data_IF_455015348470
#
_entry.id   IF_455015348470
#
_cell.length_a   1.000
_cell.length_b   1.000
_cell.length_c   1.000
_cell.angle_alpha   90.00
_cell.angle_beta   90.00
_cell.angle_gamma   90.00
#
_symmetry.space_group_name_H-M   'P 1'
#
loop_
_entity.id
_entity.type
_entity.pdbx_description
1 polymer ?
#
# COMPACT_ATOMS: atom_id res chain seq x y z
N UNK A 1 -6.11 31.99 10.56
CA UNK A 1 -6.41 30.69 11.39
C UNK A 1 -5.88 29.22 9.81
N UNK A 2 -4.63 28.74 10.18
CA UNK A 2 -4.17 28.02 8.76
C UNK A 2 -4.77 26.78 9.02
N UNK A 3 -5.47 26.02 8.30
CA UNK A 3 -5.52 24.61 8.26
C UNK A 3 -4.61 23.69 8.90
N UNK A 4 -4.68 22.94 9.75
CA UNK A 4 -3.59 21.48 10.24
C UNK A 4 -4.01 20.20 9.91
N UNK A 5 -3.38 19.21 9.69
CA UNK A 5 -3.44 17.73 9.84
C UNK A 5 -4.59 17.44 10.83
N UNK A 6 -5.53 16.75 10.77
CA UNK A 6 -6.10 16.25 12.11
C UNK A 6 -4.79 15.23 13.38
N UNK A 7 -5.93 15.63 14.38
CA UNK A 7 -4.98 14.76 15.09
C UNK A 7 -4.64 13.45 14.91
N UNK A 8 -4.00 12.07 15.12
CA UNK A 8 -3.85 10.88 14.59
C UNK A 8 -3.58 10.89 13.51
N UNK A 9 -3.66 11.34 12.44
CA UNK A 9 -3.28 11.19 11.26
C UNK A 9 -2.54 10.32 10.49
N UNK A 10 -1.43 10.72 11.80
CA UNK A 10 0.00 9.91 11.77
C UNK A 10 -0.28 8.40 11.82
N UNK A 11 -0.94 8.10 12.78
CA UNK A 11 -1.20 6.61 13.01
C UNK A 11 -2.29 6.00 12.03
N UNK A 12 -3.06 6.73 11.33
CA UNK A 12 -3.79 6.03 10.55
C UNK A 12 -2.83 5.84 9.24
N UNK A 13 -1.84 6.98 9.23
CA UNK A 13 -1.14 6.55 7.99
C UNK A 13 -0.57 5.84 7.60
N UNK A 14 0.16 5.30 8.98
CA UNK A 14 1.09 3.90 9.73
C UNK A 14 0.32 2.76 9.19
N UNK A 15 -1.22 2.56 10.13
CA UNK A 15 -2.11 1.60 9.42
C UNK A 15 -2.13 1.48 8.20
N UNK A 16 -2.68 2.33 7.53
CA UNK A 16 -3.09 2.26 6.14
C UNK A 16 -1.51 2.07 5.26
N UNK A 17 -0.78 1.82 5.92
CA UNK A 17 0.88 1.82 4.97
C UNK A 17 0.55 2.74 3.99
N UNK A 18 0.45 4.30 4.20
CA UNK A 18 0.28 5.46 2.63
C UNK A 18 1.15 6.21 3.58
N UNK A 19 1.68 7.23 2.41
CA UNK A 19 2.66 8.63 2.59
C UNK A 19 1.87 9.59 3.24
N UNK A 20 2.77 10.91 3.76
CA UNK A 20 2.62 12.08 4.22
C UNK A 20 3.63 12.86 3.99
N UNK A 21 3.28 14.16 3.65
CA UNK A 21 3.55 15.19 3.02
C UNK A 21 4.20 15.95 4.11
N UNK A 22 5.34 17.06 3.73
CA UNK A 22 6.33 17.74 4.80
C UNK A 22 5.39 18.59 5.16
N UNK A 23 4.14 18.53 5.12
CA UNK A 23 3.17 19.83 5.56
C UNK A 23 2.23 19.04 6.37
N UNK A 24 2.39 17.56 6.84
CA UNK A 24 1.83 16.72 7.65
C UNK A 24 0.28 16.03 7.07
N UNK A 25 0.18 16.31 6.04
CA UNK A 25 -1.51 15.80 5.26
C UNK A 25 -1.09 14.67 4.53
N UNK A 26 -1.79 14.05 4.25
CA UNK A 26 -1.48 12.42 2.97
C UNK A 26 -1.32 12.84 1.97
N UNK A 27 -0.22 12.12 1.08
CA UNK A 27 0.28 12.46 -0.01
C UNK A 27 -0.47 11.93 -0.97
N UNK A 28 -1.03 12.07 -2.33
CA UNK A 28 -1.20 11.38 -3.76
C UNK A 28 0.02 10.77 -4.38
N UNK A 29 -0.44 10.09 -5.11
CA UNK A 29 0.22 9.18 -6.58
C UNK A 29 1.42 10.48 -6.70
N UNK A 30 0.12 10.92 -7.50
CA UNK A 30 1.14 12.59 -8.84
C UNK A 30 -0.30 12.90 -8.42
N UNK A 31 0.39 14.80 -8.81
CA UNK A 31 -0.18 15.58 -8.56
C UNK A 31 -1.00 16.22 -9.44
N UNK A 32 -1.50 15.29 -10.59
CA UNK A 32 -1.97 15.52 -11.95
C UNK A 32 -2.61 14.61 -12.86
N UNK A 33 -1.62 13.42 -12.75
CA UNK A 33 -2.33 12.29 -13.47
C UNK A 33 -3.41 11.32 -12.35
N UNK A 34 -2.58 11.21 -10.92
CA UNK A 34 -3.46 10.84 -9.95
C UNK A 34 -3.79 11.33 -8.66
N UNK A 35 -4.43 12.46 -9.05
CA UNK A 35 -4.32 13.26 -7.47
C UNK A 35 -5.48 12.81 -6.22
N UNK A 36 -6.38 11.78 -6.53
CA UNK A 36 -7.31 11.32 -5.62
C UNK A 36 -6.80 10.14 -4.98
N UNK A 37 -5.36 9.60 -5.78
CA UNK A 37 -5.04 8.19 -5.30
C UNK A 37 -3.91 8.06 -4.35
N UNK A 38 -3.41 7.34 -3.72
CA UNK A 38 -1.92 7.05 -2.75
C UNK A 38 -1.48 6.44 -3.58
N UNK A 39 0.25 5.98 -3.43
CA UNK A 39 1.04 5.15 -3.83
C UNK A 39 0.54 4.03 -3.59
N UNK A 40 -0.31 3.31 -2.27
CA UNK A 40 -0.69 1.97 -2.15
C UNK A 40 -1.83 2.28 -2.57
N UNK A 41 -2.19 0.78 -3.76
CA UNK A 41 -3.25 0.77 -4.57
C UNK A 41 -4.31 -0.01 -3.77
N UNK A 42 -5.18 0.86 -3.90
CA UNK A 42 -6.87 0.55 -3.42
C UNK A 42 -7.25 1.49 -2.11
N UNK A 43 -6.19 2.73 -1.81
CA UNK A 43 -6.26 3.64 -1.09
C UNK A 43 -6.36 4.93 -2.06
N UNK A 44 -7.56 5.43 -1.40
CA UNK A 44 -8.00 6.98 -2.01
C UNK A 44 -7.95 7.70 -1.39
N UNK A 45 -8.00 9.23 -1.52
CA UNK A 45 -7.85 10.41 -0.84
C UNK A 45 -9.12 11.02 -1.02
N UNK A 46 -9.41 12.07 -0.30
CA UNK A 46 -10.59 13.30 -0.82
C UNK A 46 -10.66 14.14 0.44
N UNK A 47 -10.66 15.47 0.29
CA UNK A 47 -10.97 16.83 0.78
C UNK A 47 -9.37 16.94 1.85
N UNK A 48 -9.84 17.29 3.35
CA UNK A 48 -8.87 17.96 3.52
C UNK A 48 -8.08 17.09 4.52
N UNK A 49 -7.85 15.87 4.08
CA UNK A 49 -7.05 15.10 4.71
C UNK A 49 -5.90 15.40 3.82
N UNK A 50 -6.03 15.62 2.58
CA UNK A 50 -4.50 15.39 1.65
C UNK A 50 -4.30 16.66 1.87
N UNK A 51 -5.13 17.83 1.98
CA UNK A 51 -4.57 19.58 1.53
C UNK A 51 -5.65 20.05 2.64
N UNK A 52 -5.23 21.65 2.69
CA UNK A 52 -6.16 22.68 2.74
C UNK A 52 -7.01 22.75 1.53
N UNK A 53 -8.54 22.38 1.43
CA UNK A 53 -9.26 22.85 0.16
C UNK A 53 -10.57 23.18 0.52
N UNK A 54 -11.09 23.57 -0.07
CA UNK A 54 -12.45 24.37 -0.47
C UNK A 54 -13.70 23.45 -0.54
N UNK A 55 -15.19 23.61 0.12
CA UNK A 55 -16.22 22.48 -0.47
C UNK A 55 -15.99 22.36 -2.06
N UNK A 56 -15.75 23.01 -2.94
CA UNK A 56 -16.30 22.63 -4.37
C UNK A 56 -15.04 21.41 -4.51
N UNK A 57 -14.05 21.87 -4.25
CA UNK A 57 -12.80 20.92 -4.55
C UNK A 57 -12.88 19.82 -3.77
N UNK A 58 -13.06 20.02 -2.86
CA UNK A 58 -13.63 18.52 -1.59
C UNK A 58 -15.17 17.68 -2.29
N UNK A 59 -15.75 18.19 -2.86
CA UNK A 59 -16.89 17.38 -3.22
C UNK A 59 -15.73 16.74 -4.93
N UNK A 60 -15.60 17.76 -5.90
CA UNK A 60 -15.16 16.98 -7.28
C UNK A 60 -13.84 15.71 -6.43
N UNK A 61 -13.02 16.03 -5.66
CA UNK A 61 -12.35 14.58 -5.22
C UNK A 61 -12.81 13.51 -4.03
N UNK A 62 -14.14 14.21 -3.48
CA UNK A 62 -15.08 12.80 -3.26
C UNK A 62 -15.61 12.24 -4.17
N UNK A 63 -15.67 12.84 -5.32
CA UNK A 63 -16.48 12.30 -6.80
C UNK A 63 -15.14 11.46 -7.33
N UNK A 64 -14.16 12.30 -7.77
CA UNK A 64 -13.05 11.52 -8.52
C UNK A 64 -12.39 10.33 -7.22
N UNK A 65 -12.84 10.31 -6.43
CA UNK A 65 -12.36 9.10 -5.37
C UNK A 65 -13.33 7.76 -5.56
N UNK A 66 -14.42 8.57 -5.43
CA UNK A 66 -15.66 7.24 -5.66
C UNK A 66 -15.67 6.57 -7.09
N UNK A 67 -15.53 7.65 -8.25
CA UNK A 67 -15.25 7.21 -9.59
C UNK A 67 -13.94 5.69 -9.52
N UNK A 68 -13.16 6.04 -8.87
CA UNK A 68 -11.38 5.17 -8.92
C UNK A 68 -11.85 4.28 -7.98
N UNK A 69 -12.96 3.96 -6.99
CA UNK A 69 -13.11 3.03 -6.63
C UNK A 69 -14.11 1.80 -7.04
N UNK A 70 -15.07 2.48 -7.62
CA UNK A 70 -15.67 2.09 -8.96
C UNK A 70 -15.56 1.50 -9.99
N UNK A 71 -14.34 1.99 -10.53
CA UNK A 71 -13.49 1.49 -11.48
C UNK A 71 -12.65 0.24 -10.94
N UNK A 72 -12.36 -0.05 -9.65
CA UNK A 72 -11.90 -0.74 -9.39
C UNK A 72 -12.48 -1.94 -9.50
N UNK A 73 -13.67 -2.30 -9.01
CA UNK A 73 -14.87 -3.12 -8.74
C UNK A 73 -15.08 -3.10 -10.17
N UNK A 74 -15.31 -2.75 -11.28
CA UNK A 74 -15.61 -2.93 -12.37
C UNK A 74 -15.30 -3.82 -13.19
N UNK A 75 -14.06 -4.52 -12.26
CA UNK A 75 -13.63 -5.85 -13.00
C UNK A 75 -13.82 -6.98 -11.98
N UNK A 76 -14.35 -8.31 -12.65
CA UNK A 76 -14.13 -9.28 -12.02
C UNK A 76 -12.44 -9.71 -11.60
N UNK A 77 -11.44 -9.41 -12.22
CA UNK A 77 -10.16 -9.42 -11.92
C UNK A 77 -9.07 -8.40 -11.51
N UNK A 78 -8.29 -8.86 -10.96
CA UNK A 78 -7.21 -7.52 -10.41
C UNK A 78 -5.72 -8.07 -10.95
N UNK A 79 -5.15 -7.07 -12.03
CA UNK A 79 -3.72 -7.53 -12.22
C UNK A 79 -3.08 -7.14 -11.62
N UNK A 80 -1.58 -7.43 -10.86
CA UNK A 80 -0.58 -7.28 -10.09
C UNK A 80 0.92 -7.52 -11.05
N UNK A 81 1.40 -6.58 -10.85
CA UNK A 81 2.92 -6.40 -11.13
C UNK A 81 3.42 -8.12 -10.61
N UNK A 82 4.28 -8.84 -11.54
CA UNK A 82 4.19 -10.02 -11.14
C UNK A 82 5.96 -9.90 -11.04
N UNK A 83 6.22 -8.83 -10.20
CA UNK A 83 7.63 -8.76 -9.55
C UNK A 83 7.51 -8.92 -8.46
N UNK A 84 7.61 -10.46 -7.76
CA UNK A 84 7.38 -11.63 -6.60
C UNK A 84 8.80 -11.93 -6.49
N UNK A 85 8.71 -11.85 -5.43
CA UNK A 85 9.98 -12.96 -4.95
C UNK A 85 9.67 -14.09 -4.55
N UNK A 86 10.28 -15.44 -5.13
CA UNK A 86 10.28 -16.93 -4.89
C UNK A 86 11.05 -17.44 -3.97
N UNK A 87 11.23 -18.20 -3.81
CA UNK A 87 11.67 -19.67 -2.77
C UNK A 87 12.08 -20.78 -3.59
N UNK A 88 13.21 -21.50 -3.76
CA UNK A 88 13.95 -22.23 -4.32
C UNK A 88 13.68 -23.02 -3.11
N UNK A 89 12.99 -24.31 -3.04
CA UNK A 89 13.00 -25.40 -1.95
C UNK A 89 14.06 -26.68 -1.77
N UNK A 90 14.50 -26.79 -2.93
CA UNK A 90 15.88 -27.20 -2.83
C UNK A 90 17.10 -26.38 -2.17
N UNK A 91 17.02 -25.31 -1.76
CA UNK A 91 18.36 -24.14 -1.22
C UNK A 91 17.54 -23.59 0.16
N UNK A 92 16.37 -23.77 0.42
CA UNK A 92 15.65 -23.09 1.51
C UNK A 92 16.26 -24.33 2.85
N UNK A 93 16.92 -23.51 3.65
CA UNK A 93 16.85 -24.10 4.99
C UNK A 93 15.73 -23.83 6.05
N UNK A 94 14.37 -23.48 5.78
CA UNK A 94 13.59 -23.11 6.91
C UNK A 94 13.98 -21.94 7.96
N UNK A 95 14.86 -21.32 7.90
CA UNK A 95 15.47 -20.15 8.92
C UNK A 95 14.46 -18.99 9.43
N UNK A 96 13.59 -18.82 8.82
CA UNK A 96 12.35 -17.57 8.83
C UNK A 96 12.83 -16.48 8.96
N UNK A 97 14.45 -16.15 8.39
CA UNK A 97 14.65 -14.78 8.53
C UNK A 97 13.83 -14.01 7.60
N UNK A 98 13.79 -14.49 6.39
CA UNK A 98 12.90 -13.89 5.15
C UNK A 98 11.24 -13.30 5.66
N UNK A 99 10.26 -13.69 6.44
CA UNK A 99 9.50 -13.89 7.20
C UNK A 99 9.05 -12.63 8.14
N UNK A 100 10.45 -12.45 9.00
CA UNK A 100 11.23 -11.64 9.79
C UNK A 100 10.64 -10.36 9.48
N UNK A 101 11.60 -9.64 7.91
CA UNK A 101 11.88 -8.57 7.32
C UNK A 101 10.61 -8.34 6.19
N UNK A 102 9.69 -9.23 6.10
CA UNK A 102 8.75 -9.12 5.25
C UNK A 102 7.47 -7.60 5.60
N UNK A 103 7.61 -6.74 5.22
CA UNK A 103 6.53 -6.01 5.92
C UNK A 103 5.18 -5.67 5.17
N UNK A 104 4.64 -6.98 4.22
CA UNK A 104 3.18 -7.26 4.27
C UNK A 104 3.18 -8.30 4.56
N UNK A 105 3.66 -9.22 5.34
CA UNK A 105 3.32 -10.45 5.98
C UNK A 105 3.31 -11.52 5.01
N UNK A 106 3.69 -11.52 3.79
CA UNK A 106 3.65 -12.15 2.55
C UNK A 106 4.32 -13.50 2.54
N UNK A 107 5.30 -13.70 3.67
CA UNK A 107 6.08 -15.05 3.80
C UNK A 107 5.32 -15.83 5.37
N UNK A 108 5.69 -17.03 4.95
CA UNK A 108 5.25 -17.97 6.28
C UNK A 108 6.41 -19.49 6.10
N UNK A 109 6.65 -19.87 7.51
CA UNK A 109 6.74 -21.07 7.61
C UNK A 109 5.93 -22.54 7.77
N UNK A 110 6.47 -23.13 6.48
CA UNK A 110 5.68 -24.79 6.66
C UNK A 110 6.79 -25.56 7.14
N UNK A 111 5.97 -25.88 8.26
CA UNK A 111 6.46 -26.86 9.14
C UNK A 111 6.35 -28.11 8.60
N UNK A 112 5.79 -28.29 7.82
CA UNK A 112 5.99 -29.93 7.17
C UNK A 112 7.17 -29.65 6.40
N UNK A 113 6.97 -29.07 4.87
CA UNK A 113 7.78 -29.27 3.86
C UNK A 113 9.26 -28.43 4.83
N UNK A 114 9.75 -27.83 5.96
CA UNK A 114 10.57 -27.09 6.61
C UNK A 114 11.06 -26.22 5.43
N UNK A 115 10.39 -25.41 4.58
CA UNK A 115 10.56 -24.75 3.82
C UNK A 115 9.72 -23.31 3.95
N UNK A 116 9.91 -22.12 3.15
CA UNK A 116 9.16 -20.83 3.64
C UNK A 116 8.63 -20.76 2.44
N UNK A 117 7.57 -20.37 2.46
CA UNK A 117 6.10 -20.07 1.85
C UNK A 117 5.86 -18.64 1.18
N UNK A 118 5.47 -18.42 0.21
CA UNK A 118 5.50 -17.39 -0.69
C UNK A 118 3.87 -17.26 -0.49
N UNK A 119 2.96 -15.94 0.04
CA UNK A 119 1.66 -15.32 -0.61
C UNK A 119 2.19 -14.37 -1.95
N UNK A 120 1.85 -14.62 -3.07
CA UNK A 120 2.16 -14.55 -4.15
C UNK A 120 1.16 -13.10 -4.35
N UNK A 121 0.01 -12.89 -3.59
CA UNK A 121 -1.06 -11.87 -3.94
C UNK A 121 -0.33 -10.87 -3.00
N UNK A 122 0.29 -11.58 -1.28
CA UNK A 122 0.62 -9.88 -0.61
C UNK A 122 2.05 -9.61 -0.79
N UNK A 123 2.77 -10.32 -1.81
CA UNK A 123 4.23 -9.98 -2.12
C UNK A 123 3.99 -8.62 -3.21
N UNK A 124 4.84 -7.57 -3.09
CA UNK A 124 4.54 -6.82 -3.23
C UNK A 124 6.38 -5.80 -4.26
N UNK A 125 6.99 -7.10 -4.28
CA UNK A 125 8.30 -7.03 -5.33
C UNK A 125 9.22 -6.27 -4.32
N UNK A 126 8.88 -6.00 -3.20
CA UNK A 126 10.39 -4.48 -2.18
C UNK A 126 11.79 -5.61 -1.82
N UNK A 127 11.71 -6.63 -2.41
CA UNK A 127 13.20 -7.10 -2.43
C UNK A 127 13.45 -7.36 -0.96
N UNK A 128 13.15 -6.78 0.01
CA UNK A 128 14.15 -6.88 1.67
C UNK A 128 14.21 -8.31 2.03
N UNK A 129 13.41 -9.23 1.49
CA UNK A 129 13.42 -10.53 1.97
C UNK A 129 14.32 -11.26 1.08
N UNK A 130 15.00 -11.24 -0.12
CA UNK A 130 15.87 -11.26 -1.20
C UNK A 130 16.78 -11.04 -0.65
N UNK A 131 17.26 -9.66 -0.63
CA UNK A 131 18.27 -8.91 0.51
C UNK A 131 18.73 -9.75 2.02
N UNK A 132 17.85 -10.20 2.93
CA UNK A 132 18.34 -10.59 3.63
C UNK A 132 18.34 -12.34 3.53
N UNK A 133 18.32 -13.33 3.25
CA UNK A 133 18.53 -14.58 2.17
C UNK A 133 19.81 -14.74 1.55
#
# INVERSE_FOLDING_TARGET
>A
MVMRPADGIEELARTLKISISDTGFLTEAHPKLRPVESLTAGIYLAGCAQAPRDIPDTIAQASGAASMVCSLFASDKLYQEPIIAGVDEDICSGCGVCVSVCPYDARQLDKDKKVVEVNEVLCRGCGSCSAAC
#
